data_IF_756434887365
#
_entry.id   IF_756434887365
#
_cell.length_a   1.000
_cell.length_b   1.000
_cell.length_c   1.000
_cell.angle_alpha   90.00
_cell.angle_beta   90.00
_cell.angle_gamma   90.00
#
_symmetry.space_group_name_H-M   'P 1'
#
loop_
_entity.id
_entity.type
_entity.pdbx_description
1 polymer ?
#
# COMPACT_ATOMS: atom_id res chain seq x y z
N UNK A 1 31.47 14.08 4.16
CA UNK A 1 29.93 14.08 4.23
C UNK A 1 29.30 12.88 4.55
N UNK A 2 28.25 12.93 5.26
CA UNK A 2 28.15 11.71 6.22
C UNK A 2 26.45 11.56 5.23
N UNK A 3 26.36 10.59 4.74
CA UNK A 3 25.38 10.43 3.73
C UNK A 3 24.11 9.64 4.84
N UNK A 4 23.09 10.49 4.62
CA UNK A 4 21.78 10.56 5.55
C UNK A 4 20.92 9.25 4.73
N UNK A 5 20.80 8.45 5.85
CA UNK A 5 20.24 7.24 4.91
C UNK A 5 18.75 6.64 5.76
N UNK A 6 17.74 7.02 4.76
CA UNK A 6 16.44 6.35 5.12
C UNK A 6 16.35 5.00 5.26
N UNK A 7 15.24 4.77 6.43
CA UNK A 7 15.13 3.48 6.45
C UNK A 7 13.74 3.22 6.63
N UNK A 8 13.34 2.00 6.44
CA UNK A 8 12.19 1.72 6.60
C UNK A 8 11.69 1.67 8.23
N UNK A 9 10.26 1.32 8.50
CA UNK A 9 9.84 1.53 9.97
C UNK A 9 9.73 -0.09 10.19
N UNK A 10 9.55 -0.76 8.95
CA UNK A 10 9.08 -1.96 8.98
C UNK A 10 10.28 -2.92 9.22
N UNK A 11 10.75 -4.00 9.91
CA UNK A 11 11.61 -5.19 9.86
C UNK A 11 10.94 -6.36 9.82
N UNK A 12 11.36 -7.34 8.94
CA UNK A 12 11.47 -8.48 8.94
C UNK A 12 12.37 -9.30 9.51
N UNK A 13 12.05 -10.46 10.37
CA UNK A 13 13.25 -11.82 10.97
C UNK A 13 13.65 -12.50 9.65
N UNK A 14 13.36 -12.22 8.43
CA UNK A 14 14.25 -12.64 7.13
C UNK A 14 14.99 -12.04 6.67
N UNK A 15 16.19 -12.76 6.13
CA UNK A 15 17.56 -12.21 5.81
C UNK A 15 16.79 -11.84 4.42
N UNK A 16 17.13 -10.57 3.73
CA UNK A 16 17.15 -9.90 2.64
C UNK A 16 18.50 -10.65 1.79
N UNK A 17 17.72 -10.83 0.21
CA UNK A 17 18.65 -11.82 -0.63
C UNK A 17 19.24 -10.76 -1.54
N UNK A 18 18.34 -9.56 -1.86
CA UNK A 18 18.58 -9.26 -3.06
C UNK A 18 18.18 -7.38 -2.37
N UNK A 19 18.86 -6.52 -2.08
CA UNK A 19 18.85 -5.09 -1.59
C UNK A 19 19.02 -4.45 -3.10
N UNK A 20 18.33 -2.90 -3.20
CA UNK A 20 18.96 -1.95 -4.10
C UNK A 20 18.72 -0.35 -3.40
N UNK A 21 19.64 0.34 -3.72
CA UNK A 21 19.59 1.84 -2.92
C UNK A 21 19.18 2.87 -3.56
N UNK A 22 17.80 3.21 -3.56
CA UNK A 22 17.11 4.14 -3.73
C UNK A 22 16.87 5.40 -3.37
N UNK A 23 17.24 6.41 -3.75
CA UNK A 23 16.76 7.67 -2.78
C UNK A 23 17.45 7.36 -1.18
N UNK A 24 18.38 7.13 -0.81
CA UNK A 24 18.91 6.93 0.11
C UNK A 24 18.28 5.29 0.75
N UNK A 25 17.12 5.05 0.25
CA UNK A 25 16.40 3.66 1.17
C UNK A 25 17.12 2.49 0.78
N UNK A 26 17.39 1.31 1.55
CA UNK A 26 17.75 0.17 1.04
C UNK A 26 16.34 -0.55 0.90
N UNK A 27 16.33 -0.50 -0.32
CA UNK A 27 14.95 -1.42 -0.64
C UNK A 27 15.13 -3.16 -0.92
N UNK A 28 14.36 -3.83 -0.32
CA UNK A 28 14.22 -5.20 -0.29
C UNK A 28 13.70 -5.74 -1.43
N UNK A 29 14.19 -5.88 -2.61
CA UNK A 29 13.82 -6.99 -3.69
C UNK A 29 13.62 -7.70 -3.47
N UNK A 30 14.17 -8.48 -3.07
CA UNK A 30 13.53 -9.89 -2.75
C UNK A 30 14.29 -10.58 -1.30
N UNK A 31 13.35 -11.40 -0.51
CA UNK A 31 13.74 -12.22 0.41
C UNK A 31 14.19 -13.09 0.46
N UNK A 32 15.39 -14.06 1.63
CA UNK A 32 15.60 -15.75 0.95
C UNK A 32 13.63 -16.59 1.35
N UNK A 33 14.07 -17.41 0.20
CA UNK A 33 12.46 -18.43 1.01
C UNK A 33 11.63 -17.60 0.87
N UNK A 34 11.21 -16.94 0.32
CA UNK A 34 9.37 -16.22 -0.16
C UNK A 34 8.41 -17.28 -0.44
N UNK A 35 9.01 -18.82 -0.71
CA UNK A 35 8.31 -19.47 -0.83
C UNK A 35 6.92 -19.79 -2.11
N UNK A 36 5.52 -19.79 -1.64
CA UNK A 36 4.51 -19.37 -2.26
C UNK A 36 3.69 -18.44 -2.10
N UNK A 37 3.92 -18.19 -0.94
CA UNK A 37 2.85 -16.66 -0.05
C UNK A 37 1.82 -18.00 0.42
N UNK A 38 0.81 -16.95 0.90
CA UNK A 38 0.59 -15.31 0.97
C UNK A 38 1.62 -14.18 1.07
N UNK A 39 1.67 -13.17 0.31
CA UNK A 39 2.79 -12.79 1.11
C UNK A 39 2.49 -10.95 1.54
N UNK A 40 3.70 -10.51 2.77
CA UNK A 40 3.20 -9.00 3.11
C UNK A 40 4.88 -8.55 2.50
N UNK A 41 4.84 -7.37 1.87
CA UNK A 41 5.65 -6.42 1.09
C UNK A 41 5.81 -5.13 1.92
N UNK A 42 6.85 -4.81 2.30
CA UNK A 42 7.14 -3.78 2.66
C UNK A 42 7.43 -2.15 1.66
N UNK A 43 6.05 -1.44 1.34
CA UNK A 43 6.59 -0.61 -0.07
C UNK A 43 6.39 0.85 0.73
N UNK A 44 6.73 1.26 2.06
CA UNK A 44 7.72 2.29 2.82
C UNK A 44 7.92 3.40 1.90
N UNK A 45 8.77 2.82 1.40
CA UNK A 45 10.14 3.54 0.66
C UNK A 45 9.02 4.58 -0.93
N UNK A 46 7.90 4.13 -1.45
CA UNK A 46 7.13 4.12 -2.28
C UNK A 46 6.77 5.47 -2.12
N UNK A 47 6.44 6.64 -3.16
CA UNK A 47 6.30 8.14 -2.84
C UNK A 47 4.70 7.85 -2.60
N UNK A 48 4.21 8.97 -1.49
CA UNK A 48 2.60 9.43 -1.42
C UNK A 48 2.85 10.35 -1.12
N UNK A 49 1.40 10.84 -1.97
CA UNK A 49 1.11 12.35 -1.58
C UNK A 49 -0.60 12.59 -1.26
N UNK A 50 -0.92 13.68 -0.45
CA UNK A 50 -2.25 13.78 -0.31
C UNK A 50 -2.08 15.11 -1.49
N UNK A 51 -3.12 14.90 -2.02
CA UNK A 51 -3.75 16.49 -2.71
C UNK A 51 -5.06 16.57 -1.64
N UNK A 52 -5.31 18.03 -1.38
CA UNK A 52 -6.24 18.44 -1.03
C UNK A 52 -7.18 20.21 -1.60
N UNK A 53 -7.91 19.71 -2.25
CA UNK A 53 -8.50 20.75 -2.80
C UNK A 53 -9.97 20.95 -2.76
N UNK A 54 -11.05 21.94 -2.38
CA UNK A 54 -12.28 21.93 -2.52
C UNK A 54 -12.72 21.94 -3.93
N UNK A 55 -12.02 21.47 -5.30
CA UNK A 55 -12.69 21.20 -6.52
C UNK A 55 -11.82 20.64 -6.86
N UNK A 56 -11.58 19.27 -5.87
CA UNK A 56 -11.17 18.18 -6.37
C UNK A 56 -11.33 17.36 -7.49
N UNK A 57 -12.91 17.08 -7.97
CA UNK A 57 -12.72 17.16 -8.99
C UNK A 57 -12.41 17.02 -10.84
N UNK A 58 -11.86 18.59 -10.33
CA UNK A 58 -11.86 19.71 -11.49
C UNK A 58 -9.35 19.38 -11.71
N UNK A 59 -9.65 18.48 -10.52
CA UNK A 59 -7.44 18.61 -10.70
C UNK A 59 -7.43 16.37 -11.26
N UNK A 60 -6.25 17.06 -12.39
CA UNK A 60 -6.12 15.93 -12.97
C UNK A 60 -4.50 15.97 -12.76
N UNK A 61 -4.17 15.12 -11.46
CA UNK A 61 -2.94 15.01 -11.01
C UNK A 61 -2.20 13.83 -12.03
N UNK A 62 -0.99 14.04 -12.34
CA UNK A 62 -0.06 13.13 -13.30
C UNK A 62 -1.37 13.06 -14.86
N UNK A 63 -1.73 13.87 -15.00
CA UNK A 63 -3.14 13.88 -16.73
C UNK A 63 -3.98 12.72 -15.77
N UNK A 64 -4.12 12.43 -14.89
CA UNK A 64 -4.87 11.16 -14.29
C UNK A 64 -6.74 11.77 -14.20
N UNK A 65 -7.45 11.33 -13.86
CA UNK A 65 -8.92 11.74 -13.17
C UNK A 65 -8.79 11.26 -11.86
N UNK A 66 -9.32 12.05 -10.90
CA UNK A 66 -9.73 11.77 -9.54
C UNK A 66 -10.55 10.99 -9.43
N UNK A 67 -10.96 10.15 -8.94
CA UNK A 67 -12.70 9.31 -8.81
C UNK A 67 -13.80 10.02 -7.77
N UNK A 68 -14.99 10.44 -8.50
CA UNK A 68 -15.55 11.20 -8.50
C UNK A 68 -16.15 10.94 -6.71
N UNK A 69 -15.84 9.42 -6.34
CA UNK A 69 -16.90 9.15 -5.33
C UNK A 69 -15.65 8.94 -4.10
N UNK A 70 -16.22 9.19 -2.45
CA UNK A 70 -15.11 8.90 -1.74
C UNK A 70 -15.60 7.47 -1.82
N UNK A 71 -14.11 6.37 -1.43
CA UNK A 71 -14.24 5.30 -1.29
C UNK A 71 -13.63 4.64 -2.51
N UNK A 72 -13.81 5.51 -4.05
CA UNK A 72 -13.73 5.13 -4.79
C UNK A 72 -11.56 5.07 -5.29
N UNK A 73 -11.78 4.14 -6.20
CA UNK A 73 -10.18 4.51 -6.13
C UNK A 73 -10.03 4.06 -7.98
N UNK A 74 -8.44 4.73 -8.23
CA UNK A 74 -8.20 4.23 -9.78
C UNK A 74 -7.15 3.62 -9.92
N UNK A 75 -6.67 2.97 -10.44
CA UNK A 75 -5.10 2.27 -10.71
C UNK A 75 -4.94 2.63 -12.09
N UNK A 76 -3.95 3.42 -12.48
CA UNK A 76 -3.60 3.46 -13.55
C UNK A 76 -2.30 4.42 -13.92
N UNK A 77 -1.36 3.70 -14.91
CA UNK A 77 -0.21 4.02 -15.31
C UNK A 77 0.72 3.77 -14.41
N UNK A 78 0.51 2.89 -13.07
CA UNK A 78 1.45 2.35 -12.17
C UNK A 78 0.82 3.32 -10.81
N UNK A 79 -0.02 4.45 -10.48
CA UNK A 79 0.06 4.89 -9.68
C UNK A 79 -1.85 5.06 -9.36
N UNK A 80 -2.03 4.82 -8.17
CA UNK A 80 -3.31 4.15 -6.97
C UNK A 80 -3.68 5.72 -6.60
N UNK A 81 -4.97 6.51 -7.09
CA UNK A 81 -5.48 7.32 -6.96
C UNK A 81 -6.82 7.03 -6.16
N UNK A 82 -7.03 7.71 -5.18
CA UNK A 82 -7.63 7.39 -4.01
C UNK A 82 -8.76 8.07 -3.03
N UNK A 83 -9.86 8.31 -3.50
CA UNK A 83 -10.75 9.13 -3.12
C UNK A 83 -11.13 9.33 -1.35
N UNK A 84 -10.32 10.10 -0.92
CA UNK A 84 -10.37 10.00 0.90
C UNK A 84 -11.87 10.83 1.27
N UNK A 85 -11.94 11.67 0.54
CA UNK A 85 -13.47 12.06 0.76
C UNK A 85 -13.70 13.23 0.29
N UNK A 86 -14.98 14.37 -0.20
CA UNK A 86 -15.07 15.28 -0.95
C UNK A 86 -14.13 16.28 -1.12
N UNK A 87 -12.80 16.71 -0.13
CA UNK A 87 -11.70 17.67 -0.66
C UNK A 87 -10.13 16.65 -0.77
N UNK A 88 -9.95 15.70 -0.12
CA UNK A 88 -8.98 14.88 -0.21
C UNK A 88 -8.78 14.07 -0.98
N UNK A 89 -7.51 13.79 -1.56
CA UNK A 89 -7.34 12.59 -2.58
C UNK A 89 -5.70 12.12 -1.96
N UNK A 90 -5.31 10.82 -1.95
CA UNK A 90 -4.35 10.19 -1.74
C UNK A 90 -3.76 9.47 -2.73
N UNK A 91 -2.51 9.69 -2.92
CA UNK A 91 -2.10 9.03 -4.65
C UNK A 91 -0.53 8.22 -3.87
N UNK A 92 -0.55 7.16 -4.51
CA UNK A 92 0.52 6.09 -4.14
C UNK A 92 1.33 5.64 -5.38
N UNK A 93 2.47 5.72 -5.85
CA UNK A 93 3.42 5.39 -6.73
C UNK A 93 3.51 4.04 -6.55
N UNK A 94 3.10 3.39 -7.04
CA UNK A 94 3.39 1.46 -6.96
C UNK A 94 4.17 1.05 -8.03
N UNK A 95 3.76 1.41 -9.20
CA UNK A 95 4.89 0.48 -10.36
C UNK A 95 5.94 1.65 -10.94
N UNK A 96 4.97 2.85 -10.82
CA UNK A 96 5.56 3.92 -11.50
C UNK A 96 6.68 4.75 -10.72
N UNK A 97 7.91 5.38 -11.31
CA UNK A 97 8.30 6.28 -10.38
C UNK A 97 7.80 7.37 -10.57
N UNK A 98 7.84 8.53 -9.05
CA UNK A 98 7.40 9.67 -8.50
C UNK A 98 7.91 10.74 -9.80
N UNK A 99 7.44 11.59 -10.54
CA UNK A 99 8.14 12.27 -10.75
C UNK A 99 8.06 13.47 -9.41
N UNK A 100 9.01 15.29 -9.86
CA UNK A 100 9.07 16.01 -8.73
C UNK A 100 7.35 16.28 -8.38
N UNK A 101 7.58 16.32 -6.81
CA UNK A 101 6.20 16.52 -6.59
C UNK A 101 5.77 18.37 -6.85
N UNK A 102 4.43 18.00 -7.56
CA UNK A 102 3.91 19.58 -8.05
C UNK A 102 4.06 20.79 -7.41
N UNK A 103 4.69 22.05 -7.62
CA UNK A 103 4.16 23.37 -7.12
C UNK A 103 3.42 23.77 -6.69
N UNK A 104 2.63 23.50 -7.90
CA UNK A 104 1.23 23.97 -7.41
C UNK A 104 0.37 23.46 -5.90
N UNK A 105 -0.24 24.58 -5.04
CA UNK A 105 -0.83 23.90 -3.70
C UNK A 105 -1.80 23.18 -3.81
N UNK A 106 -1.84 22.78 -2.41
CA UNK A 106 -3.06 21.40 -1.84
C UNK A 106 -1.79 20.37 -2.04
N UNK A 107 -0.91 19.60 -2.60
CA UNK A 107 -0.08 18.60 -2.68
C UNK A 107 0.82 18.78 -1.11
N UNK A 108 0.94 17.26 -0.63
CA UNK A 108 1.79 17.36 0.71
C UNK A 108 2.41 15.80 0.12
N UNK A 109 3.72 15.70 0.40
CA UNK A 109 4.61 14.91 0.27
C UNK A 109 4.35 13.89 2.01
N UNK A 110 3.79 12.78 2.09
CA UNK A 110 3.71 11.86 3.03
C UNK A 110 4.50 10.86 3.04
N UNK A 111 5.32 10.63 2.03
CA UNK A 111 5.85 9.34 1.93
C UNK A 111 7.04 9.00 3.33
N UNK A 112 6.93 9.98 4.27
CA UNK A 112 7.90 9.77 5.26
C UNK A 112 6.97 9.63 6.68
N UNK A 113 5.84 9.82 6.37
CA UNK A 113 4.92 10.08 7.73
C UNK A 113 4.24 8.91 7.39
N UNK A 114 3.90 7.99 6.93
CA UNK A 114 3.28 6.76 6.51
C UNK A 114 4.09 5.31 6.42
N UNK A 115 3.33 4.59 7.10
CA UNK A 115 4.17 2.69 6.26
C UNK A 115 3.01 2.59 5.22
N UNK A 116 3.67 1.99 4.41
CA UNK A 116 2.49 1.40 3.31
C UNK A 116 3.19 -0.16 3.09
N UNK A 117 2.47 -1.15 3.07
CA UNK A 117 2.43 -2.72 3.18
C UNK A 117 1.56 -3.31 2.39
N UNK A 118 1.79 -4.12 1.19
CA UNK A 118 1.00 -4.81 0.44
C UNK A 118 0.67 -6.10 1.08
N UNK A 119 -0.47 -6.52 0.79
CA UNK A 119 -0.77 -7.98 1.36
C UNK A 119 -1.15 -8.60 -0.02
N UNK A 120 -0.74 -9.68 -0.58
CA UNK A 120 -1.57 -10.14 -1.71
C UNK A 120 -0.91 -12.10 -1.56
N UNK A 121 -1.75 -12.77 -2.68
CA UNK A 121 -2.16 -14.10 -2.28
C UNK A 121 -2.90 -14.68 -2.17
N UNK A 122 -2.99 -16.12 -1.75
CA UNK A 122 -3.91 -16.70 -1.23
C UNK A 122 -4.28 -16.62 0.18
N UNK A 123 -5.79 -16.64 0.43
CA UNK A 123 -6.39 -16.23 1.59
C UNK A 123 -6.05 -15.09 2.21
N UNK A 124 -5.26 -14.10 1.68
CA UNK A 124 -5.18 -12.74 2.57
C UNK A 124 -6.21 -11.96 2.70
N UNK A 125 -7.50 -12.38 2.07
CA UNK A 125 -8.72 -11.48 2.89
C UNK A 125 -9.12 -12.14 3.87
N UNK A 126 -8.92 -13.87 4.36
CA UNK A 126 -9.44 -14.62 5.58
C UNK A 126 -8.40 -14.41 6.70
N UNK A 127 -7.09 -13.93 6.18
CA UNK A 127 -5.91 -13.03 7.19
C UNK A 127 -6.77 -12.13 7.69
N UNK A 128 -6.69 -10.92 6.58
CA UNK A 128 -7.35 -9.75 7.45
C UNK A 128 -8.29 -9.73 7.96
N UNK A 129 -9.68 -10.34 7.93
CA UNK A 129 -10.62 -10.80 8.53
C UNK A 129 -10.55 -10.73 10.40
N UNK A 130 -9.27 -11.06 10.76
CA UNK A 130 -8.95 -11.27 12.17
C UNK A 130 -8.40 -10.02 12.36
N UNK A 131 -8.30 -9.08 12.06
CA UNK A 131 -7.41 -7.54 11.75
C UNK A 131 -8.11 -6.34 11.82
N UNK A 132 -9.23 -6.65 11.21
CA UNK A 132 -10.02 -5.43 10.41
C UNK A 132 -11.66 -5.86 10.78
N UNK A 133 -12.35 -5.21 11.28
CA UNK A 133 -14.19 -5.46 11.12
C UNK A 133 -14.67 -4.71 9.74
N UNK A 134 -13.90 -4.22 8.93
CA UNK A 134 -14.42 -3.71 7.37
C UNK A 134 -14.28 -4.66 7.16
N UNK A 135 -15.70 -4.69 6.01
CA UNK A 135 -15.84 -5.69 5.25
C UNK A 135 -15.39 -5.23 3.86
N UNK A 136 -14.41 -6.14 3.81
CA UNK A 136 -13.19 -5.94 2.12
C UNK A 136 -13.73 -6.91 1.39
N UNK A 137 -15.10 -7.95 1.16
CA UNK A 137 -15.70 -8.97 0.50
C UNK A 137 -16.97 -8.39 0.07
N UNK A 138 -17.55 -6.76 0.63
CA UNK A 138 -18.72 -6.45 0.14
C UNK A 138 -19.04 -6.51 -1.40
N UNK A 139 -19.32 -7.31 -1.81
CA UNK A 139 -20.01 -8.17 -3.26
C UNK A 139 -20.39 -6.39 -4.31
N UNK A 140 -21.23 -5.47 -3.30
CA UNK A 140 -21.54 -4.03 -4.05
C UNK A 140 -20.01 -2.87 -4.48
N UNK A 141 -19.16 -3.58 -3.89
CA UNK A 141 -17.47 -2.79 -4.13
C UNK A 141 -16.76 -3.03 -5.17
N UNK A 142 -16.61 -2.12 -6.57
CA UNK A 142 -15.51 -3.03 -7.31
C UNK A 142 -14.06 -2.66 -7.36
N UNK A 143 -13.13 -3.59 -7.35
CA UNK A 143 -11.99 -3.08 -6.88
C UNK A 143 -11.25 -2.24 -8.06
N UNK A 144 -10.26 -1.61 -8.08
CA UNK A 144 -10.02 -0.95 -6.49
C UNK A 144 -10.90 -0.02 -5.68
N UNK A 145 -11.19 -0.56 -4.51
CA UNK A 145 -11.92 0.50 -3.72
C UNK A 145 -10.84 0.41 -2.27
N UNK A 146 -11.33 1.85 -1.31
CA UNK A 146 -11.16 2.22 -0.01
C UNK A 146 -11.77 1.90 0.85
N UNK A 147 -11.43 1.52 1.76
CA UNK A 147 -12.53 2.01 3.33
C UNK A 147 -11.01 2.51 4.22
N UNK A 148 -11.82 3.79 4.96
CA UNK A 148 -11.11 3.90 5.99
C UNK A 148 -11.64 3.75 7.47
N UNK A 149 -10.72 3.01 8.38
CA UNK A 149 -10.84 2.50 9.49
C UNK A 149 -9.94 1.70 10.30
N UNK A 150 -10.12 1.17 11.40
CA UNK A 150 -9.31 0.41 12.17
C UNK A 150 -8.76 -0.51 11.30
N UNK A 151 -7.69 -1.11 11.30
CA UNK A 151 -7.12 -2.63 10.98
C UNK A 151 -5.81 -2.67 12.05
N UNK A 152 -6.19 -3.60 12.81
CA UNK A 152 -5.50 -3.66 14.28
C UNK A 152 -5.73 -2.49 15.21
N UNK A 153 -6.75 -2.07 15.71
CA UNK A 153 -7.41 -0.63 16.11
C UNK A 153 -6.52 0.82 15.98
N UNK A 154 -5.56 0.62 14.71
CA UNK A 154 -5.25 1.47 14.26
C UNK A 154 -5.96 2.36 12.71
N UNK A 155 -6.47 3.70 13.00
CA UNK A 155 -6.87 4.09 11.92
C UNK A 155 -5.81 4.13 10.99
N UNK A 156 -6.53 3.58 9.55
CA UNK A 156 -5.62 3.45 8.62
C UNK A 156 -6.74 3.40 7.31
N UNK A 157 -5.85 3.69 5.94
CA UNK A 157 -6.34 3.59 4.65
C UNK A 157 -6.11 2.32 4.24
N UNK A 158 -6.89 1.50 3.66
CA UNK A 158 -6.89 -0.31 3.43
C UNK A 158 -7.63 -0.16 2.17
N UNK A 159 -7.13 -0.20 1.01
CA UNK A 159 -7.07 -0.26 -0.53
C UNK A 159 -7.58 -1.95 -0.70
N UNK A 160 -8.36 -2.29 -1.12
CA UNK A 160 -8.70 -3.85 -1.56
C UNK A 160 -8.60 -2.81 -3.03
N UNK A 161 -7.10 -4.42 -3.52
CA UNK A 161 -6.43 -3.90 -5.06
C UNK A 161 -7.15 -4.70 -6.01
N UNK A 162 -7.28 -6.15 -5.34
CA UNK A 162 -8.24 -7.37 -6.47
C UNK A 162 -8.52 -8.24 -5.33
N UNK A 163 -9.81 -9.15 -6.02
CA UNK A 163 -10.29 -10.10 -5.20
C UNK A 163 -10.39 -11.57 -6.39
N UNK A 164 -9.88 -12.11 -5.65
CA UNK A 164 -9.99 -13.46 -6.68
C UNK A 164 -10.93 -14.57 -6.16
N UNK A 165 -10.32 -15.85 -6.47
CA UNK A 165 -11.83 -16.98 -5.95
C UNK A 165 -11.30 -17.31 -4.35
N UNK A 166 -12.56 -17.32 -3.93
CA UNK A 166 -12.44 -17.56 -2.48
C UNK A 166 -11.94 -16.30 -2.04
N UNK A 167 -11.28 -16.23 -1.05
CA UNK A 167 -10.22 -15.35 -0.13
C UNK A 167 -8.73 -14.79 -0.59
N UNK A 168 -8.53 -15.43 -1.89
CA UNK A 168 -7.48 -14.75 -2.73
C UNK A 168 -7.91 -13.31 -3.04
N UNK A 169 -6.50 -12.58 -2.89
CA UNK A 169 -6.30 -11.59 -3.39
C UNK A 169 -5.39 -10.34 -3.24
N UNK A 170 -5.16 -9.01 -3.07
CA UNK A 170 -4.68 -8.39 -2.65
C UNK A 170 -5.34 -6.90 -2.43
N UNK A 171 -4.37 -6.30 -1.14
CA UNK A 171 -4.97 -5.05 -0.85
C UNK A 171 -3.12 -4.55 -0.10
N UNK A 172 -3.52 -3.11 -0.31
CA UNK A 172 -2.69 -2.07 0.03
C UNK A 172 -3.20 -1.78 1.42
N UNK A 173 -2.36 -1.39 2.77
CA UNK A 173 -2.38 -0.43 3.28
C UNK A 173 -1.36 0.52 4.31
N UNK A 174 -2.42 1.47 4.42
CA UNK A 174 -1.49 2.96 5.33
C UNK A 174 -1.43 3.23 6.55
N UNK A 175 -0.82 3.82 7.45
CA UNK A 175 -1.24 4.03 8.72
C UNK A 175 -0.20 5.11 8.72
N UNK A 176 -0.15 5.84 10.26
CA UNK A 176 1.17 6.65 10.91
C UNK A 176 1.89 5.54 10.93
N UNK A 177 3.08 6.24 10.75
CA UNK A 177 4.48 5.25 10.65
C UNK A 177 5.27 4.76 11.93
N UNK A 178 4.53 5.63 13.28
CA UNK A 178 4.99 5.05 14.21
C UNK A 178 4.54 3.49 14.60
N UNK A 179 3.84 3.32 14.08
CA UNK A 179 2.47 1.67 14.51
C UNK A 179 3.05 0.95 13.65
N UNK A 180 3.84 1.01 12.32
CA UNK A 180 4.54 -0.07 11.90
C UNK A 180 5.30 -1.44 12.18
N UNK A 181 6.34 -1.27 13.36
CA UNK A 181 6.39 -2.50 14.11
C UNK A 181 5.24 -3.37 14.89
N UNK A 182 4.43 -2.59 15.25
CA UNK A 182 3.01 -3.42 15.87
C UNK A 182 2.24 -3.71 14.85
N UNK A 183 1.98 -3.41 13.49
CA UNK A 183 1.00 -3.76 12.44
C UNK A 183 1.68 -4.77 11.67
N UNK A 184 3.13 -4.60 11.32
CA UNK A 184 3.52 -5.91 11.16
C UNK A 184 3.30 -7.31 11.67
N UNK A 185 3.91 -7.03 12.76
CA UNK A 185 3.85 -8.02 13.89
C UNK A 185 2.13 -8.63 13.82
N UNK A 186 1.41 -8.09 14.06
CA UNK A 186 0.12 -8.73 14.05
C UNK A 186 -0.72 -9.14 12.95
N UNK A 187 -0.03 -8.95 11.66
CA UNK A 187 -0.07 -9.40 10.45
C UNK A 187 0.35 -10.70 10.34
N UNK A 188 1.64 -10.62 10.40
CA UNK A 188 2.80 -12.02 10.44
C UNK A 188 1.39 -12.88 11.63
N UNK A 189 1.68 -12.54 12.81
CA UNK A 189 0.91 -13.66 13.93
C UNK A 189 -0.74 -14.16 13.10
N UNK A 190 -1.41 -12.83 12.97
CA UNK A 190 -2.81 -13.45 11.74
C UNK A 190 -2.88 -14.72 10.78
N UNK A 191 -1.50 -14.27 10.02
CA UNK A 191 -1.28 -15.27 8.81
C UNK A 191 -0.53 -16.19 8.88
N UNK A 192 -0.20 -16.70 10.34
CA UNK A 192 1.25 -17.32 10.39
C UNK A 192 0.21 -19.00 10.16
N UNK A 193 -0.87 -19.11 10.16
CA UNK A 193 -1.72 -20.32 9.66
C UNK A 193 -1.50 -20.47 8.66
N UNK A 194 -1.44 -19.54 7.89
CA UNK A 194 -1.50 -19.51 6.66
C UNK A 194 -0.12 -19.70 5.27
N UNK A 195 0.73 -19.59 6.13
CA UNK A 195 2.13 -19.52 6.29
C UNK A 195 2.60 -18.03 5.56
N UNK A 196 1.98 -17.00 6.11
CA UNK A 196 1.92 -15.59 5.36
C UNK A 196 3.92 -15.35 5.15
N UNK A 197 4.22 -15.33 4.29
CA UNK A 197 5.93 -14.79 4.03
C UNK A 197 6.09 -13.23 3.75
N UNK A 198 6.97 -13.07 4.55
CA UNK A 198 7.17 -11.47 3.99
C UNK A 198 7.72 -12.15 2.26
N UNK A 199 7.83 -10.57 1.86
CA UNK A 199 8.25 -10.73 0.29
C UNK A 199 8.98 -9.42 -0.03
N UNK A 200 9.85 -9.65 -1.37
CA UNK A 200 10.43 -8.27 -1.56
C UNK A 200 9.37 -7.56 -2.64
N UNK A 201 9.95 -6.13 -3.08
CA UNK A 201 9.70 -5.29 -4.23
C UNK A 201 9.32 -6.41 -5.48
N UNK A 202 10.20 -6.89 -5.97
CA UNK A 202 9.84 -7.66 -7.27
C UNK A 202 8.36 -8.60 -7.16
N UNK A 203 8.20 -9.45 -6.08
CA UNK A 203 7.17 -10.19 -6.22
C UNK A 203 5.78 -9.10 -5.98
N UNK A 204 5.71 -7.95 -5.49
CA UNK A 204 4.41 -7.02 -5.87
C UNK A 204 4.66 -6.38 -6.60
N UNK A 205 5.89 -6.14 -7.93
CA UNK A 205 5.44 -5.69 -8.59
C UNK A 205 4.68 -6.62 -9.80
N UNK A 206 5.37 -7.39 -10.05
CA UNK A 206 4.75 -8.51 -10.72
C UNK A 206 3.68 -8.58 -10.46
N UNK A 207 3.14 -9.15 -9.20
CA UNK A 207 1.83 -9.30 -9.04
C UNK A 207 0.63 -7.96 -9.44
N UNK A 208 1.39 -6.75 -9.41
CA UNK A 208 0.40 -5.21 -9.71
C UNK A 208 0.55 -5.15 -10.94
N UNK A 209 1.74 -5.75 -11.65
CA UNK A 209 1.85 -5.27 -13.15
C UNK A 209 0.46 -6.13 -13.63
N UNK A 210 -0.07 -6.89 -13.37
CA UNK A 210 -1.07 -7.88 -14.37
C UNK A 210 -2.31 -7.35 -13.43
N UNK A 211 -2.68 -6.27 -12.93
CA UNK A 211 -3.62 -5.78 -12.51
C UNK A 211 -3.97 -4.11 -13.72
N UNK A 212 -2.79 -3.86 -14.06
CA UNK A 212 -2.73 -2.23 -14.60
C UNK A 212 -3.49 -3.18 -16.26
#
# INVERSE_FOLDING_TARGET
>A
MTELQRRSPVQFKTGAQKIEMRDNWPVVLEYRDEGRGPFLVDLTHKAKWDLQDKHLALRKPLGLDIPDLPGACTFQQGVLINRLNRTQSAMWHLLADAPALPGEPGYTDVTEATVLVALFGPNVLAITEKLTALDLLDPLKQTPFLLQGPFSNVPCQVVTLARGRGFDGGLLLTCSRGYAQSMVHAILDAGAEFDLRPAGEQRFSAWASGLC
#
